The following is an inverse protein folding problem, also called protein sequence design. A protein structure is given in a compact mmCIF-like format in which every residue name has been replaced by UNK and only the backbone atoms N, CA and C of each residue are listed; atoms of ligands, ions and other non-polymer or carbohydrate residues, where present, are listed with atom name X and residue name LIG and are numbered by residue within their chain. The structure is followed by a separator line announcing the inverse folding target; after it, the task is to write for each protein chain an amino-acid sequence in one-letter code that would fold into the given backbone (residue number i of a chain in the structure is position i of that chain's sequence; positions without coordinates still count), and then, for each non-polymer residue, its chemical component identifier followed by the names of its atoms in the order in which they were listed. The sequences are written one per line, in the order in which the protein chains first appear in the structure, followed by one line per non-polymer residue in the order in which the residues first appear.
data_IF_722206746272
#
_entry.id   IF_722206746272
#
_cell.length_a   1.000
_cell.length_b   1.000
_cell.length_c   1.000
_cell.angle_alpha   90.00
_cell.angle_beta   90.00
_cell.angle_gamma   90.00
#
_symmetry.space_group_name_H-M   'P 1'
#
loop_
_entity.id
_entity.type
_entity.pdbx_description
1 polymer ?
#
# COMPACT_ATOMS: atom_id res chain seq x y z
N UNK A 1 17.94 -52.11 25.93
CA UNK A 1 18.60 -50.74 25.27
C UNK A 1 18.82 -50.19 24.01
N UNK A 2 19.25 -51.34 23.11
CA UNK A 2 19.13 -51.26 21.71
C UNK A 2 17.65 -50.74 21.13
N UNK A 3 16.66 -51.31 21.43
CA UNK A 3 15.39 -51.22 21.01
C UNK A 3 14.40 -49.85 21.15
N UNK A 4 14.87 -48.96 22.46
CA UNK A 4 14.96 -47.78 23.03
C UNK A 4 15.70 -46.30 22.15
N UNK A 5 16.48 -46.89 22.04
CA UNK A 5 17.78 -45.94 21.49
C UNK A 5 17.03 -46.01 19.35
N UNK A 6 16.60 -47.18 18.84
CA UNK A 6 15.78 -47.02 17.87
C UNK A 6 14.74 -46.17 18.22
N UNK A 7 13.89 -46.55 19.04
CA UNK A 7 12.58 -45.59 18.88
C UNK A 7 12.73 -44.26 18.76
N UNK A 8 13.98 -43.75 19.64
CA UNK A 8 13.89 -42.45 19.79
C UNK A 8 14.68 -41.61 18.94
N UNK A 9 15.68 -42.20 18.00
CA UNK A 9 15.89 -41.73 16.63
C UNK A 9 14.77 -41.49 15.97
N UNK A 10 13.61 -43.08 16.12
CA UNK A 10 12.72 -42.74 14.89
C UNK A 10 11.46 -41.46 15.29
N UNK A 11 11.73 -41.45 16.97
CA UNK A 11 10.94 -39.70 16.94
C UNK A 11 11.17 -38.62 16.67
N UNK A 12 12.88 -38.48 17.01
CA UNK A 12 13.28 -37.53 16.58
C UNK A 12 13.10 -37.22 14.79
N UNK A 13 13.90 -38.07 14.09
CA UNK A 13 13.29 -38.04 12.70
C UNK A 13 11.78 -37.56 11.87
N UNK A 14 11.15 -38.24 12.69
CA UNK A 14 9.37 -37.84 12.02
C UNK A 14 9.21 -36.63 12.94
N UNK A 15 9.67 -35.56 14.00
CA UNK A 15 9.37 -34.31 14.50
C UNK A 15 10.07 -34.02 13.19
N UNK A 16 11.50 -34.03 12.47
CA UNK A 16 12.57 -32.82 11.88
C UNK A 16 11.57 -32.78 10.59
N UNK A 17 11.01 -34.11 10.03
CA UNK A 17 9.67 -34.24 8.92
C UNK A 17 8.41 -33.32 8.94
N UNK A 18 8.16 -32.95 10.38
CA UNK A 18 6.67 -32.44 10.44
C UNK A 18 6.72 -30.86 10.13
N UNK A 19 8.28 -30.25 10.27
CA UNK A 19 8.67 -28.83 10.45
C UNK A 19 8.85 -28.67 8.76
N UNK A 20 8.82 -29.17 8.02
CA UNK A 20 9.17 -29.15 6.97
C UNK A 20 7.79 -29.22 5.89
N UNK A 21 6.85 -29.23 6.79
CA UNK A 21 5.50 -28.60 6.10
C UNK A 21 5.21 -27.63 6.38
N UNK A 22 6.06 -26.31 6.11
CA UNK A 22 5.79 -25.35 5.99
C UNK A 22 4.77 -24.80 4.77
N UNK A 23 3.55 -24.98 5.35
CA UNK A 23 2.47 -23.81 4.74
C UNK A 23 3.12 -22.88 3.46
N UNK A 24 3.50 -23.18 2.43
CA UNK A 24 4.63 -22.14 1.71
C UNK A 24 3.99 -20.59 1.43
N UNK A 25 4.08 -19.81 2.67
CA UNK A 25 3.51 -18.20 2.31
C UNK A 25 4.52 -17.39 1.41
N UNK A 26 3.46 -17.44 0.41
CA UNK A 26 4.49 -16.77 -0.73
C UNK A 26 5.11 -15.41 -0.23
N UNK A 27 6.75 -15.20 -0.13
CA UNK A 27 7.37 -14.17 0.04
C UNK A 27 7.85 -13.68 -1.74
N UNK A 28 7.75 -12.27 -1.29
CA UNK A 28 8.30 -11.63 -2.37
C UNK A 28 9.71 -12.07 -2.68
N UNK A 29 10.60 -12.38 -3.72
CA UNK A 29 11.45 -12.18 -4.23
C UNK A 29 11.91 -10.61 -4.10
N UNK A 30 11.42 -9.64 -4.65
CA UNK A 30 11.63 -7.94 -4.23
C UNK A 30 10.99 -7.44 -3.14
N UNK A 31 12.06 -6.88 -2.07
CA UNK A 31 11.23 -6.56 -0.77
C UNK A 31 11.06 -5.24 -0.47
N UNK A 32 11.49 -4.65 -1.26
CA UNK A 32 11.57 -2.80 -1.40
C UNK A 32 11.17 -2.18 -2.85
N UNK A 33 10.53 -1.40 -2.77
CA UNK A 33 9.45 -0.51 -4.04
C UNK A 33 9.80 0.63 -3.98
N UNK A 34 10.51 1.65 -4.66
CA UNK A 34 10.28 2.82 -4.80
C UNK A 34 9.81 3.36 -6.10
N UNK A 35 8.51 4.26 -5.98
CA UNK A 35 7.81 4.89 -6.86
C UNK A 35 6.96 5.92 -7.34
N UNK A 36 7.94 6.33 -8.04
CA UNK A 36 7.99 8.27 -8.63
C UNK A 36 6.41 8.44 -9.03
N UNK A 37 5.54 9.45 -8.04
CA UNK A 37 4.73 10.05 -8.25
C UNK A 37 4.67 11.67 -8.52
N UNK A 38 3.49 11.79 -9.48
CA UNK A 38 3.82 13.30 -9.93
C UNK A 38 1.83 13.74 -10.10
N UNK A 39 1.59 14.32 -9.47
CA UNK A 39 0.04 14.84 -9.26
C UNK A 39 -0.21 16.22 -9.82
N UNK A 40 -0.54 16.45 -11.06
CA UNK A 40 -0.98 17.69 -11.52
C UNK A 40 -2.49 18.28 -11.11
N UNK A 41 -2.66 19.33 -10.58
CA UNK A 41 -3.68 19.86 -10.08
C UNK A 41 -3.78 21.76 -10.43
N UNK A 42 -5.11 21.98 -10.73
CA UNK A 42 -5.41 23.64 -11.23
C UNK A 42 -5.72 23.90 -9.09
N UNK A 43 -5.22 25.02 -9.12
CA UNK A 43 -5.56 25.89 -7.49
C UNK A 43 -6.16 27.26 -8.36
N UNK A 44 -7.18 28.43 -8.15
CA UNK A 44 -7.29 29.11 -8.32
C UNK A 44 -6.97 29.66 -9.76
N UNK A 45 -7.06 28.88 -10.60
CA UNK A 45 -7.01 28.93 -12.19
C UNK A 45 -4.79 28.86 -12.48
N UNK A 46 -4.44 28.63 -11.27
CA UNK A 46 -3.23 27.95 -11.42
C UNK A 46 -2.99 26.63 -11.20
N UNK A 47 -2.09 25.68 -12.70
CA UNK A 47 -1.68 24.74 -12.78
C UNK A 47 -0.34 24.68 -12.17
N UNK A 48 -0.73 23.50 -10.68
CA UNK A 48 0.58 23.10 -9.66
C UNK A 48 0.79 22.06 -10.34
N UNK A 49 1.87 21.13 -9.61
CA UNK A 49 2.85 20.24 -9.89
C UNK A 49 2.94 19.50 -8.11
N UNK A 50 2.62 18.79 -7.68
CA UNK A 50 3.37 17.75 -6.59
C UNK A 50 3.62 16.29 -6.54
N UNK A 51 5.38 16.58 -6.23
CA UNK A 51 6.03 15.19 -6.71
C UNK A 51 6.48 14.32 -5.22
N UNK A 52 6.15 13.39 -5.80
CA UNK A 52 6.86 12.10 -4.34
C UNK A 52 7.65 11.02 -4.96
N UNK A 53 7.70 10.14 -3.75
CA UNK A 53 8.53 9.00 -3.97
C UNK A 53 6.98 7.98 -2.89
N UNK A 54 6.40 6.63 -3.64
CA UNK A 54 5.78 6.23 -2.96
C UNK A 54 6.86 5.23 -2.59
N UNK A 55 7.03 4.55 -1.29
CA UNK A 55 7.98 3.14 -0.59
C UNK A 55 6.84 1.99 0.05
N UNK A 56 7.63 1.24 -1.23
CA UNK A 56 6.76 0.07 0.14
C UNK A 56 8.23 -1.06 0.46
N UNK A 57 7.65 -1.14 1.70
CA UNK A 57 9.02 -2.14 2.30
C UNK A 57 8.18 -3.72 2.60
N UNK A 58 8.39 -4.74 2.46
CA UNK A 58 7.64 -6.22 2.80
C UNK A 58 8.09 -6.08 4.27
N UNK A 59 6.78 -6.22 4.99
CA UNK A 59 7.31 -6.33 6.72
C UNK A 59 6.70 -7.40 7.08
N UNK A 60 6.76 -8.89 6.43
CA UNK A 60 6.77 -10.02 6.59
C UNK A 60 5.57 -10.76 6.33
N UNK A 61 4.38 -11.46 7.00
CA UNK A 61 3.19 -12.16 6.56
C UNK A 61 2.13 -11.84 7.56
N UNK A 62 1.08 -11.34 7.18
CA UNK A 62 0.01 -10.86 8.08
C UNK A 62 -0.76 -12.60 7.95
N UNK A 63 -0.96 -12.80 9.56
CA UNK A 63 -1.37 -14.36 10.14
C UNK A 63 -2.93 -13.48 10.72
N UNK A 64 -3.38 -12.94 10.46
CA UNK A 64 -3.95 -12.21 11.39
C UNK A 64 -5.81 -13.01 11.19
N UNK A 65 -6.22 -13.63 10.29
CA UNK A 65 -7.38 -13.99 9.94
C UNK A 65 -7.23 -16.08 9.75
N UNK A 66 -7.34 -16.55 10.54
CA UNK A 66 -6.88 -18.00 10.35
C UNK A 66 -7.89 -18.81 9.58
N UNK A 67 -8.81 -17.91 8.93
CA UNK A 67 -9.35 -18.58 7.66
C UNK A 67 -9.08 -17.99 6.25
N UNK A 68 -8.39 -17.01 6.09
CA UNK A 68 -7.61 -16.26 4.95
C UNK A 68 -6.36 -17.01 5.00
N UNK A 69 -5.94 -16.75 3.60
CA UNK A 69 -4.63 -17.24 3.23
C UNK A 69 -3.97 -15.65 3.60
N UNK A 70 -2.35 -16.53 4.35
CA UNK A 70 -1.83 -15.49 4.70
C UNK A 70 -0.91 -14.52 3.29
N UNK A 71 -1.41 -13.33 3.62
CA UNK A 71 -0.94 -12.18 2.75
C UNK A 71 0.75 -12.22 2.72
N UNK A 72 0.96 -10.96 1.82
CA UNK A 72 2.65 -10.16 2.42
C UNK A 72 2.23 -8.96 2.55
N UNK A 73 2.66 -8.67 4.10
CA UNK A 73 2.44 -7.64 4.83
C UNK A 73 3.79 -6.28 4.12
N UNK A 74 3.19 -4.97 3.96
CA UNK A 74 3.87 -4.04 3.59
C UNK A 74 3.56 -2.86 4.55
N UNK A 75 4.87 -1.98 4.49
CA UNK A 75 4.61 -1.09 5.25
C UNK A 75 5.25 -0.11 4.53
N UNK A 76 4.37 0.76 4.24
CA UNK A 76 4.13 1.81 3.41
C UNK A 76 4.59 3.18 3.46
N UNK A 77 5.20 4.11 2.98
CA UNK A 77 5.65 5.78 3.48
C UNK A 77 5.59 6.60 2.02
N UNK A 78 6.05 8.04 2.48
CA UNK A 78 5.86 8.89 1.20
C UNK A 78 6.89 9.57 1.57
N UNK A 79 7.56 10.50 0.97
CA UNK A 79 8.86 11.56 0.79
C UNK A 79 8.28 12.24 -0.22
N UNK A 80 9.05 13.51 -0.34
CA UNK A 80 8.74 14.86 -1.34
C UNK A 80 7.89 15.68 -0.57
N UNK A 81 6.78 16.32 -1.54
CA UNK A 81 5.76 16.92 -1.55
C UNK A 81 4.27 16.81 -0.79
N UNK A 82 4.71 14.82 -0.92
CA UNK A 82 3.23 13.48 -0.27
C UNK A 82 3.68 13.88 1.60
N UNK A 83 2.74 13.89 1.81
CA UNK A 83 3.03 13.50 3.65
C UNK A 83 2.70 12.24 3.79
N UNK A 84 2.82 11.67 5.12
CA UNK A 84 3.29 10.24 5.17
C UNK A 84 1.91 9.21 5.57
N UNK A 85 0.71 9.86 4.81
CA UNK A 85 -0.36 9.48 4.96
C UNK A 85 -1.11 9.54 3.66
N UNK A 86 0.11 9.74 2.90
CA UNK A 86 -0.85 10.37 1.18
C UNK A 86 -1.53 11.02 0.66
N UNK A 87 -1.20 12.43 1.29
CA UNK A 87 -2.15 13.33 1.54
C UNK A 87 -1.14 14.61 0.91
N UNK A 88 -1.75 15.31 -0.34
CA UNK A 88 -1.30 16.59 -0.43
C UNK A 88 -2.16 17.87 -0.18
N UNK A 89 -1.43 18.41 0.69
CA UNK A 89 -3.04 19.40 1.03
C UNK A 89 -2.72 21.03 0.55
N UNK A 90 -3.86 21.57 0.01
CA UNK A 90 -4.20 22.82 -0.87
C UNK A 90 -4.09 23.74 0.08
N UNK A 91 -5.43 23.47 1.04
CA UNK A 91 -5.71 24.75 1.45
C UNK A 91 -7.06 24.78 2.39
N UNK A 92 -7.24 25.74 3.36
CA UNK A 92 -8.93 25.44 3.99
C UNK A 92 -9.74 25.98 3.68
N UNK A 93 -11.31 25.63 3.83
CA UNK A 93 -11.97 26.04 3.61
C UNK A 93 -12.56 27.54 4.79
N UNK A 94 -12.74 28.43 4.52
CA UNK A 94 -13.51 29.67 4.90
C UNK A 94 -14.87 28.93 6.61
N UNK A 95 -14.99 27.85 6.57
CA UNK A 95 -15.95 27.08 7.02
C UNK A 95 -15.39 25.80 8.02
N UNK A 96 -14.51 26.03 7.88
CA UNK A 96 -13.58 25.00 8.59
C UNK A 96 -13.49 23.46 7.77
N UNK A 97 -13.35 23.25 6.76
CA UNK A 97 -13.14 22.08 6.08
C UNK A 97 -11.34 22.23 5.87
N UNK A 98 -11.21 21.54 5.28
CA UNK A 98 -9.66 21.41 4.76
C UNK A 98 -9.65 20.52 3.43
N UNK A 99 -9.35 21.21 2.37
CA UNK A 99 -8.90 20.30 1.23
C UNK A 99 -7.80 19.90 0.66
N UNK A 100 -7.66 18.98 0.14
CA UNK A 100 -6.20 18.13 -0.18
C UNK A 100 -6.35 17.02 -1.16
N UNK A 101 -5.51 16.38 -1.74
CA UNK A 101 -5.40 15.14 -2.99
C UNK A 101 -4.97 14.46 -2.16
N UNK A 102 -5.78 13.06 -1.74
CA UNK A 102 -5.80 11.62 -1.41
C UNK A 102 -5.28 10.54 -2.37
N UNK A 103 -4.21 10.04 -1.99
CA UNK A 103 -3.39 8.94 -3.03
C UNK A 103 -3.65 7.58 -2.06
N UNK A 104 -4.30 6.91 -2.56
CA UNK A 104 -4.71 5.81 -2.10
C UNK A 104 -4.21 5.13 -2.79
N UNK A 105 -2.67 4.60 -2.52
CA UNK A 105 -2.08 3.46 -3.18
C UNK A 105 -2.04 2.01 -2.46
N UNK A 106 -1.43 1.17 -3.41
CA UNK A 106 -2.14 -0.58 -3.36
C UNK A 106 -0.44 -0.85 -3.10
N UNK A 107 0.49 -1.11 -2.06
CA UNK A 107 1.71 -1.62 -2.38
C UNK A 107 1.45 -2.91 -3.20
N UNK A 108 0.28 -3.59 -3.02
CA UNK A 108 0.19 -5.01 -3.40
C UNK A 108 0.13 -4.74 -5.04
N UNK A 109 -0.54 -3.82 -5.34
CA UNK A 109 -0.11 -3.36 -7.28
C UNK A 109 0.66 -3.14 -7.41
N UNK A 110 1.81 -1.94 -6.55
CA UNK A 110 3.00 -2.00 -6.89
C UNK A 110 4.25 -2.96 -7.44
N UNK A 111 3.81 -3.72 -6.07
CA UNK A 111 4.76 -4.63 -5.80
C UNK A 111 4.53 -6.02 -6.30
N UNK A 112 3.46 -6.05 -7.51
CA UNK A 112 3.77 -6.74 -8.49
C UNK A 112 2.92 -8.37 -8.04
N UNK A 113 2.11 -8.21 -6.93
CA UNK A 113 1.28 -8.97 -5.97
C UNK A 113 0.24 -9.93 -7.10
N UNK A 114 0.45 -11.03 -7.35
CA UNK A 114 -0.54 -11.58 -8.03
C UNK A 114 -1.83 -11.98 -7.72
N UNK A 115 -1.79 -11.77 -6.01
CA UNK A 115 -3.44 -12.01 -5.70
C UNK A 115 -4.17 -10.89 -5.33
N UNK A 116 -3.47 -9.63 -5.34
CA UNK A 116 -3.97 -8.08 -5.30
C UNK A 116 -3.87 -7.12 -6.46
N UNK A 117 -3.23 -8.01 -7.35
CA UNK A 117 -3.05 -7.08 -8.49
C UNK A 117 -4.18 -6.57 -9.57
N UNK A 118 -5.70 -6.25 -9.09
CA UNK A 118 -7.33 -5.97 -9.02
C UNK A 118 -6.99 -4.37 -8.33
N UNK A 119 -6.11 -4.25 -7.62
CA UNK A 119 -6.69 -3.06 -6.97
C UNK A 119 -5.70 -2.16 -7.56
N UNK A 120 -6.17 -0.79 -8.26
CA UNK A 120 -5.76 0.08 -9.02
C UNK A 120 -5.74 1.42 -8.38
N UNK A 121 -4.54 1.88 -8.19
CA UNK A 121 -4.45 3.74 -7.62
C UNK A 121 -5.87 4.11 -7.57
N UNK A 122 -5.65 4.97 -6.58
CA UNK A 122 -7.14 5.82 -6.97
C UNK A 122 -6.65 6.82 -6.38
N UNK A 123 -6.63 7.98 -6.84
CA UNK A 123 -6.09 9.52 -6.53
C UNK A 123 -7.74 10.69 -6.59
N UNK A 124 -7.86 11.35 -5.68
CA UNK A 124 -8.97 12.51 -6.09
C UNK A 124 -8.60 13.35 -4.81
N UNK A 125 -9.32 14.73 -5.38
CA UNK A 125 -9.41 15.42 -3.97
C UNK A 125 -10.59 15.21 -3.56
N UNK A 126 -10.31 15.78 -1.97
CA UNK A 126 -11.40 16.00 -0.53
C UNK A 126 -11.24 16.94 0.03
N UNK A 127 -12.23 17.17 0.33
CA UNK A 127 -12.77 18.31 1.81
C UNK A 127 -13.30 17.22 2.81
N UNK A 128 -11.93 17.33 4.05
CA UNK A 128 -12.87 17.12 4.97
C UNK A 128 -12.88 17.97 5.95
N UNK A 129 -14.13 17.44 6.68
CA UNK A 129 -14.34 18.33 7.87
C UNK A 129 -14.68 17.53 9.11
N UNK A 130 -14.67 17.64 10.53
CA UNK A 130 -14.79 17.02 11.77
C UNK A 130 -16.02 15.78 11.90
N UNK A 131 -16.81 16.12 10.83
CA UNK A 131 -17.97 15.42 10.90
C UNK A 131 -18.01 14.05 9.52
N UNK A 132 -17.30 14.77 8.55
CA UNK A 132 -17.67 14.61 7.03
C UNK A 132 -16.75 14.58 6.32
N UNK A 133 -16.60 13.88 5.21
CA UNK A 133 -15.86 13.54 4.31
C UNK A 133 -16.81 14.30 3.02
N UNK A 134 -15.96 14.95 1.76
CA UNK A 134 -16.70 15.22 0.58
C UNK A 134 -15.93 14.97 -0.37
N UNK A 135 -16.02 14.25 -1.29
CA UNK A 135 -14.82 14.02 -2.66
C UNK A 135 -15.81 14.27 -4.02
N UNK A 136 -17.09 14.60 -4.06
CA UNK A 136 -17.76 15.46 -5.07
C UNK A 136 -16.96 16.32 -5.82
N UNK A 137 -16.56 15.76 -7.22
CA UNK A 137 -15.48 16.86 -7.69
C UNK A 137 -16.09 18.31 -8.14
N UNK A 138 -17.52 18.18 -8.43
CA UNK A 138 -18.11 19.85 -8.73
C UNK A 138 -18.12 20.73 -7.38
N UNK A 139 -18.20 19.91 -6.46
CA UNK A 139 -18.13 20.94 -5.36
C UNK A 139 -16.69 21.07 -4.89
N UNK A 140 -15.95 20.74 -4.65
CA UNK A 140 -14.50 20.89 -4.99
C UNK A 140 -13.98 21.78 -5.70
N UNK A 141 -14.49 22.31 -6.82
CA UNK A 141 -14.22 22.85 -7.93
C UNK A 141 -14.79 24.32 -7.37
N UNK A 142 -15.93 24.29 -6.69
CA UNK A 142 -16.47 25.72 -6.26
C UNK A 142 -15.47 26.37 -5.24
N UNK A 143 -14.16 25.42 -4.95
CA UNK A 143 -13.21 26.47 -3.72
C UNK A 143 -11.63 25.98 -5.06
N UNK A 144 -12.04 26.32 -6.25
CA UNK A 144 -11.06 26.46 -6.94
C UNK A 144 -10.03 25.01 -7.20
N UNK A 145 -10.65 24.55 -6.98
CA UNK A 145 -9.46 22.94 -6.79
C UNK A 145 -10.49 22.29 -7.66
N UNK A 146 -9.15 22.01 -8.58
CA UNK A 146 -9.51 20.78 -10.32
C UNK A 146 -8.36 19.96 -10.09
N UNK A 147 -8.18 18.33 -9.55
CA UNK A 147 -7.30 16.92 -10.60
C UNK A 147 -7.32 17.54 -11.76
N UNK A 148 -6.33 17.44 -12.32
CA UNK A 148 -6.24 17.67 -13.68
C UNK A 148 -5.68 15.70 -14.50
N UNK A 149 -4.52 15.65 -13.48
CA UNK A 149 -3.77 14.23 -13.65
C UNK A 149 -2.92 13.75 -12.50
N UNK A 150 -2.75 12.29 -12.97
CA UNK A 150 -1.79 11.67 -11.88
C UNK A 150 -0.74 10.77 -12.58
N UNK A 151 0.70 10.91 -12.75
CA UNK A 151 1.37 9.91 -13.14
C UNK A 151 2.03 8.99 -11.78
N UNK A 152 2.21 7.99 -12.09
CA UNK A 152 2.93 6.81 -11.52
C UNK A 152 4.03 6.00 -12.02
N UNK A 153 5.13 5.57 -11.54
CA UNK A 153 5.56 4.31 -12.33
C UNK A 153 4.77 3.15 -12.39
N UNK A 154 5.27 2.66 -13.04
CA UNK A 154 4.87 0.94 -13.85
C UNK A 154 4.97 0.25 -12.19
N UNK A 155 3.89 -0.93 -11.86
CA UNK A 155 4.58 -1.85 -10.71
C UNK A 155 5.36 -2.52 -11.44
N UNK A 156 6.27 -3.35 -10.30
CA UNK A 156 7.73 -3.80 -10.61
C UNK A 156 6.96 -5.57 -11.23
N UNK A 157 7.69 -6.22 -12.00
CA UNK A 157 7.61 -7.76 -11.95
C UNK A 157 8.32 -8.34 -10.90
N UNK A 158 7.32 -9.07 -9.67
CA UNK A 158 8.10 -9.51 -8.44
C UNK A 158 7.77 -11.07 -8.47
N UNK A 159 8.55 -11.79 -8.25
CA UNK A 159 8.30 -13.18 -8.27
C UNK A 159 7.77 -13.76 -6.70
N UNK A 160 7.05 -14.72 -6.14
CA UNK A 160 6.42 -14.75 -4.78
C UNK A 160 7.02 -16.39 -5.08
N UNK A 161 7.52 -17.03 -3.64
CA UNK A 161 7.91 -18.33 -3.47
C UNK A 161 7.97 -18.67 -1.98
#
# INVERSE_FOLDING_TARGET
MKKIFVAIIALLLLSIGLTSCGFGVPRPEVKEGRFKITVTYEYNGEVKEASGVYVCEYDGVNWWDINADPDANWKESYEGDIQDDGIIPICNTDDGGEIFISLLMYPEYFMGDPEHAESTPIVRAEIFYDDRQIDDADVIAEYGVKLIDCKYDKPIENTYK
#
